data_IF_372824908839
#
_entry.id   IF_372824908839
#
_cell.length_a   1.000
_cell.length_b   1.000
_cell.length_c   1.000
_cell.angle_alpha   90.00
_cell.angle_beta   90.00
_cell.angle_gamma   90.00
#
_symmetry.space_group_name_H-M   'P 1'
#
loop_
_entity.id
_entity.type
_entity.pdbx_description
1 polymer ?
#
# COMPACT_ATOMS: atom_id res chain seq x y z
N UNK A 1 -9.58 11.48 -0.86
CA UNK A 1 -8.80 10.40 -1.60
C UNK A 1 -8.12 10.38 -2.73
N UNK A 2 -8.91 10.68 -4.24
CA UNK A 2 -8.08 10.82 -5.25
C UNK A 2 -7.19 12.43 -5.50
N UNK A 3 -7.38 13.56 -5.07
CA UNK A 3 -6.54 14.39 -5.22
C UNK A 3 -5.08 14.00 -4.27
N UNK A 4 -5.06 12.76 -3.69
CA UNK A 4 -3.66 12.46 -2.82
C UNK A 4 -2.78 11.18 -3.20
N UNK A 5 -3.89 10.56 -4.39
CA UNK A 5 -3.74 9.40 -4.44
C UNK A 5 -2.03 9.55 -4.65
N UNK A 6 -0.65 8.30 -4.15
CA UNK A 6 0.07 8.63 -4.81
C UNK A 6 0.22 7.76 -6.01
N UNK A 7 1.51 7.87 -6.59
CA UNK A 7 2.61 7.56 -7.87
C UNK A 7 3.06 6.27 -6.97
N UNK A 8 3.27 4.83 -7.00
CA UNK A 8 4.09 3.77 -7.06
C UNK A 8 4.72 3.55 -8.18
N UNK A 9 6.06 3.42 -7.47
CA UNK A 9 7.32 2.93 -8.34
C UNK A 9 7.67 1.66 -7.57
N UNK A 10 7.37 0.66 -8.54
CA UNK A 10 7.64 -0.84 -8.18
C UNK A 10 9.45 -1.21 -8.32
N UNK A 11 10.49 -0.52 -7.95
CA UNK A 11 11.71 -0.95 -8.11
C UNK A 11 11.95 -2.64 -8.43
N UNK A 12 11.57 -3.41 -7.57
CA UNK A 12 11.77 -4.79 -7.67
C UNK A 12 10.65 -5.56 -7.22
N UNK A 13 10.54 -7.19 -7.29
CA UNK A 13 9.67 -7.60 -6.50
C UNK A 13 8.43 -7.41 -7.36
N UNK A 14 6.91 -8.33 -6.91
CA UNK A 14 5.77 -8.38 -7.56
C UNK A 14 5.41 -6.93 -7.55
N UNK A 15 4.53 -7.16 -8.65
CA UNK A 15 3.47 -5.46 -9.09
C UNK A 15 2.53 -5.76 -8.34
N UNK A 16 1.56 -4.61 -7.63
CA UNK A 16 -0.06 -4.58 -6.72
C UNK A 16 -0.83 -5.65 -7.89
N UNK A 17 -1.42 -6.14 -6.99
CA UNK A 17 -2.76 -7.11 -7.23
C UNK A 17 -4.16 -6.83 -7.01
N UNK A 18 -5.01 -6.91 -6.79
CA UNK A 18 -6.33 -7.33 -6.43
C UNK A 18 -6.11 -8.38 -4.92
N UNK A 19 -6.11 -7.87 -4.21
CA UNK A 19 -6.66 -8.79 -3.15
C UNK A 19 -7.76 -9.62 -2.71
N UNK A 20 -8.77 -9.03 -3.02
CA UNK A 20 -10.30 -9.23 -2.38
C UNK A 20 -10.70 -9.27 -4.05
N UNK A 21 -11.99 -9.68 -4.28
CA UNK A 21 -13.24 -9.61 -4.88
C UNK A 21 -14.45 -9.07 -4.60
N UNK A 22 -15.70 -8.74 -4.86
CA UNK A 22 -17.34 -7.69 -4.89
C UNK A 22 -17.73 -9.13 -3.99
N UNK A 23 -17.54 -10.64 -4.10
CA UNK A 23 -18.01 -11.44 -3.26
C UNK A 23 -17.53 -11.70 -2.16
N UNK A 24 -16.28 -11.29 -1.31
CA UNK A 24 -14.92 -11.47 -0.50
C UNK A 24 -14.50 -12.86 -0.40
N UNK A 25 -13.85 -13.32 -2.23
CA UNK A 25 -12.74 -13.89 -2.08
C UNK A 25 -11.61 -13.19 -2.50
N UNK A 26 -11.13 -13.85 -1.35
CA UNK A 26 -9.52 -13.55 -1.45
C UNK A 26 -8.19 -14.08 -2.30
N UNK A 27 -7.52 -13.87 -2.20
CA UNK A 27 -6.41 -14.10 -3.48
C UNK A 27 -5.25 -14.92 -2.37
N UNK A 28 -5.02 -16.24 -3.12
CA UNK A 28 -4.18 -17.28 -2.45
C UNK A 28 -3.05 -17.11 -2.45
N UNK A 29 -2.35 -15.80 -3.06
CA UNK A 29 -0.92 -15.44 -2.96
C UNK A 29 -0.10 -16.00 -3.86
N UNK A 30 1.36 -16.55 -3.76
CA UNK A 30 2.30 -16.95 -4.54
C UNK A 30 3.00 -17.65 -3.56
N UNK A 31 3.37 -18.75 -3.31
CA UNK A 31 4.89 -19.18 -2.84
C UNK A 31 6.06 -18.30 -3.18
N UNK A 32 7.08 -18.12 -2.51
CA UNK A 32 7.90 -17.31 -2.18
C UNK A 32 9.07 -18.78 -2.92
N UNK A 33 9.01 -18.54 -4.24
CA UNK A 33 9.92 -19.38 -4.89
C UNK A 33 9.85 -19.24 -6.39
N UNK A 34 10.98 -19.28 -6.69
CA UNK A 34 11.59 -18.44 -8.29
C UNK A 34 11.94 -17.24 -8.15
N UNK A 35 12.05 -16.67 -8.98
CA UNK A 35 12.23 -15.20 -9.35
C UNK A 35 10.86 -14.23 -7.98
N UNK A 36 12.06 -13.27 -7.71
CA UNK A 36 11.19 -12.46 -6.87
C UNK A 36 9.88 -11.85 -7.48
N UNK A 37 9.97 -11.81 -8.75
CA UNK A 37 8.83 -11.40 -9.45
C UNK A 37 8.21 -11.75 -10.25
N UNK A 38 8.54 -13.28 -10.27
CA UNK A 38 8.07 -14.52 -11.29
C UNK A 38 6.38 -14.87 -11.11
N UNK A 39 5.63 -14.36 -12.16
CA UNK A 39 4.41 -15.02 -12.23
C UNK A 39 3.20 -13.89 -11.00
N UNK A 40 3.89 -12.53 -11.10
CA UNK A 40 3.59 -11.43 -10.55
C UNK A 40 3.93 -9.90 -10.88
N UNK A 41 4.90 -10.12 -12.09
CA UNK A 41 5.18 -9.05 -12.78
C UNK A 41 4.32 -8.25 -13.52
N UNK A 42 3.29 -8.70 -13.76
CA UNK A 42 2.10 -7.86 -14.37
C UNK A 42 0.64 -7.53 -13.97
N UNK A 43 0.23 -6.57 -13.88
CA UNK A 43 -1.22 -6.71 -13.68
C UNK A 43 -1.63 -5.32 -13.90
N UNK A 44 -2.80 -5.07 -13.90
CA UNK A 44 -3.82 -3.91 -13.55
C UNK A 44 -3.39 -3.01 -12.27
N UNK A 45 -3.32 -3.48 -11.76
CA UNK A 45 -3.16 -3.44 -9.84
C UNK A 45 -4.43 -2.72 -9.41
N UNK A 46 -4.00 -2.66 -7.71
CA UNK A 46 -5.50 -2.04 -7.54
C UNK A 46 -4.32 -1.54 -6.04
N UNK A 47 -5.33 -0.14 -5.51
CA UNK A 47 -4.76 0.21 -4.32
C UNK A 47 -6.24 0.77 -3.34
N UNK A 48 -6.06 0.24 -2.29
CA UNK A 48 -7.10 0.43 -1.42
C UNK A 48 -6.65 1.94 -0.50
N UNK A 49 -7.96 2.41 -0.27
CA UNK A 49 -7.61 3.36 0.73
C UNK A 49 -8.27 3.84 1.86
N UNK A 50 -8.33 4.79 2.91
CA UNK A 50 -8.91 4.53 4.05
C UNK A 50 -8.38 6.06 4.79
N UNK A 51 -9.70 6.69 4.95
CA UNK A 51 -9.01 7.56 5.78
C UNK A 51 -9.75 8.00 6.47
N UNK A 52 -9.38 8.89 7.93
CA UNK A 52 -9.87 9.27 9.01
C UNK A 52 -9.08 10.16 9.88
N UNK A 53 -10.08 11.00 10.86
CA UNK A 53 -9.85 12.19 11.84
C UNK A 53 -8.95 11.66 12.77
N UNK A 54 -7.79 11.71 13.32
CA UNK A 54 -6.69 11.92 14.10
C UNK A 54 -6.61 12.88 14.81
N UNK A 55 -6.90 13.29 15.96
CA UNK A 55 -6.19 14.70 17.04
C UNK A 55 -6.79 15.68 15.60
N UNK A 56 -6.39 17.24 15.73
CA UNK A 56 -6.39 18.12 14.75
C UNK A 56 -6.77 17.55 13.38
N UNK A 57 -6.14 16.62 13.32
CA UNK A 57 -5.18 16.41 11.86
C UNK A 57 -6.57 15.20 10.81
N UNK A 58 -6.38 15.61 9.60
CA UNK A 58 -6.89 13.88 8.79
C UNK A 58 -5.73 13.09 7.98
N UNK A 59 -5.70 11.76 8.44
CA UNK A 59 -4.86 10.62 7.66
C UNK A 59 -5.76 10.16 6.75
N UNK A 60 -4.89 9.75 5.26
CA UNK A 60 -5.74 8.89 4.15
C UNK A 60 -4.14 7.55 4.55
N UNK A 61 -4.76 6.82 4.12
CA UNK A 61 -4.02 5.68 4.05
C UNK A 61 -4.58 4.46 2.57
N UNK A 62 -3.16 4.68 1.96
CA UNK A 62 -3.49 4.20 0.81
C UNK A 62 -2.87 3.15 0.76
N UNK A 63 -3.16 1.50 0.75
CA UNK A 63 -2.43 0.11 0.57
C UNK A 63 -2.99 -0.60 -1.09
N UNK A 64 -1.34 -1.33 -1.04
CA UNK A 64 -1.88 -2.41 -1.85
C UNK A 64 -1.22 -3.61 -1.38
N UNK A 65 -1.95 -4.60 -2.43
CA UNK A 65 -1.36 -6.26 -2.09
C UNK A 65 -0.61 -6.33 -3.29
N UNK A 66 0.64 -6.82 -2.77
CA UNK A 66 1.60 -8.27 -3.47
C UNK A 66 1.13 -9.59 -3.17
N UNK A 67 1.33 -10.42 -4.70
CA UNK A 67 0.64 -11.59 -3.78
C UNK A 67 2.22 -12.69 -2.98
N UNK A 68 3.24 -11.85 -3.52
CA UNK A 68 4.61 -12.77 -2.38
C UNK A 68 5.00 -11.70 -2.05
N UNK A 69 6.29 -11.68 -1.01
CA UNK A 69 7.40 -10.67 -0.51
C UNK A 69 8.28 -12.17 -0.61
N UNK A 70 9.48 -11.70 -1.54
CA UNK A 70 10.63 -13.05 -2.10
C UNK A 70 11.85 -11.87 -2.60
N UNK A 71 12.71 -11.30 -1.44
CA UNK A 71 14.13 -10.49 -1.45
C UNK A 71 14.81 -11.48 -2.20
N UNK A 72 14.62 -12.83 -2.11
CA UNK A 72 15.26 -14.09 -2.93
C UNK A 72 15.04 -15.29 -3.07
N UNK A 73 15.50 -16.13 -4.12
CA UNK A 73 14.63 -16.92 -4.08
C UNK A 73 14.62 -17.96 -3.10
N UNK A 74 13.37 -18.37 -2.39
CA UNK A 74 12.81 -19.30 -1.24
C UNK A 74 13.05 -18.81 0.32
N UNK A 75 13.27 -17.12 0.32
CA UNK A 75 13.05 -16.25 1.34
C UNK A 75 12.11 -15.10 1.41
N UNK A 76 11.81 -15.41 1.90
CA UNK A 76 10.64 -14.09 1.88
C UNK A 76 9.12 -14.89 2.39
N UNK A 77 7.73 -14.59 1.95
CA UNK A 77 6.49 -15.07 2.57
C UNK A 77 5.86 -14.66 1.22
N UNK A 78 4.94 -15.25 1.32
CA UNK A 78 3.07 -15.42 0.37
C UNK A 78 2.44 -14.18 1.09
N UNK A 79 2.31 -13.51 0.23
CA UNK A 79 1.18 -12.46 0.77
C UNK A 79 2.28 -11.12 0.87
N UNK A 80 1.72 -10.03 0.75
CA UNK A 80 2.63 -8.66 1.64
C UNK A 80 1.33 -7.64 1.00
N UNK A 81 1.46 -6.63 2.27
CA UNK A 81 0.50 -6.02 2.83
C UNK A 81 1.69 -4.63 2.78
N UNK A 82 1.62 -3.87 2.22
CA UNK A 82 2.12 -2.83 2.16
C UNK A 82 1.44 -1.29 2.48
N UNK A 83 1.78 -0.10 2.35
CA UNK A 83 1.15 1.20 2.61
C UNK A 83 1.88 2.33 2.51
N UNK A 84 1.06 3.69 2.44
CA UNK A 84 1.97 5.00 2.67
C UNK A 84 0.72 5.92 3.54
N UNK A 85 0.95 6.35 4.52
CA UNK A 85 -0.18 7.17 5.54
C UNK A 85 0.37 8.68 4.67
N UNK A 86 -0.60 9.22 4.73
CA UNK A 86 -0.35 11.43 4.07
C UNK A 86 -1.15 11.59 5.21
N UNK A 87 -0.50 12.49 5.81
CA UNK A 87 -1.09 12.83 7.05
C UNK A 87 -1.66 14.62 6.40
N UNK A 88 -2.85 15.17 7.01
CA UNK A 88 -3.48 16.15 6.45
C UNK A 88 -3.70 17.25 7.68
N UNK A 89 -3.58 18.75 7.11
CA UNK A 89 -3.81 19.22 7.97
C UNK A 89 -5.20 19.84 7.86
N UNK A 90 -6.12 19.73 7.00
CA UNK A 90 -7.46 19.98 6.50
C UNK A 90 -8.44 18.02 5.70
N UNK A 91 -9.09 17.95 6.36
CA UNK A 91 -9.97 16.92 5.64
C UNK A 91 -10.42 17.19 4.38
N UNK A 92 -10.84 18.71 4.12
CA UNK A 92 -11.24 18.68 2.53
C UNK A 92 -10.61 19.69 2.13
N UNK A 93 -9.29 20.12 2.03
CA UNK A 93 -8.29 21.04 1.22
C UNK A 93 -7.86 19.78 0.36
N UNK A 94 -7.25 19.98 -1.00
CA UNK A 94 -6.73 19.46 -1.67
C UNK A 94 -5.61 19.70 -2.40
N UNK A 95 -4.87 20.88 -1.88
CA UNK A 95 -3.53 21.43 -2.20
C UNK A 95 -2.31 20.49 -1.50
N UNK A 96 -1.09 20.83 -2.32
CA UNK A 96 0.29 20.22 -1.65
C UNK A 96 0.57 21.14 -0.09
N UNK A 97 0.46 22.25 -0.21
CA UNK A 97 0.43 22.84 1.75
C UNK A 97 -0.05 21.99 2.38
N UNK A 98 -1.44 21.49 1.59
CA UNK A 98 -2.23 20.53 3.01
C UNK A 98 -1.62 19.57 3.73
N UNK A 99 -0.36 18.68 3.10
CA UNK A 99 0.04 17.48 3.25
C UNK A 99 0.85 18.37 4.38
N UNK A 100 0.95 16.97 5.44
CA UNK A 100 1.95 17.64 6.57
C UNK A 100 2.86 16.48 7.16
N UNK A 101 3.03 15.29 6.54
CA UNK A 101 3.71 14.35 6.48
C UNK A 101 2.93 13.26 5.73
N UNK A 102 4.13 12.82 5.04
CA UNK A 102 3.95 11.20 4.70
C UNK A 102 4.74 10.24 4.63
N UNK A 103 3.99 8.87 5.69
CA UNK A 103 4.79 7.96 6.18
C UNK A 103 4.13 6.89 5.17
N UNK A 104 5.64 6.14 4.37
CA UNK A 104 5.64 4.46 3.60
C UNK A 104 5.65 3.56 4.81
N UNK A 105 5.10 3.05 5.07
CA UNK A 105 5.15 0.96 5.54
C UNK A 105 6.70 0.58 5.29
N UNK A 106 7.46 0.23 6.81
CA UNK A 106 8.38 -0.78 6.86
C UNK A 106 8.44 -1.18 7.54
N UNK A 107 8.59 -2.90 7.45
CA UNK A 107 8.55 -3.79 8.23
C UNK A 107 7.79 -3.65 9.84
N UNK A 108 6.20 -3.29 9.60
CA UNK A 108 5.53 -3.23 10.88
C UNK A 108 5.80 -1.99 11.34
N UNK A 109 6.27 -0.89 10.72
CA UNK A 109 6.74 0.57 10.94
C UNK A 109 5.72 1.49 10.14
N UNK A 110 5.81 2.96 10.13
CA UNK A 110 6.03 3.63 9.19
C UNK A 110 6.74 5.14 9.22
N UNK A 111 7.60 5.41 8.51
CA UNK A 111 8.84 5.97 8.34
C UNK A 111 8.36 7.25 7.76
N UNK A 112 7.69 7.82 8.61
CA UNK A 112 7.59 9.28 8.24
C UNK A 112 8.49 10.54 7.91
N UNK A 113 7.73 11.24 6.72
CA UNK A 113 8.59 12.42 6.68
C UNK A 113 7.93 13.57 6.95
N UNK A 114 8.31 14.99 7.04
CA UNK A 114 7.31 15.62 7.01
C UNK A 114 8.28 16.90 5.83
N UNK A 115 9.66 16.35 5.55
CA UNK A 115 10.42 17.51 4.15
C UNK A 115 11.14 16.87 3.49
N UNK A 116 11.25 15.63 4.03
CA UNK A 116 12.04 14.74 2.38
C UNK A 116 11.05 14.18 1.73
N UNK A 117 9.65 13.87 1.59
CA UNK A 117 8.37 13.06 0.49
C UNK A 117 8.95 14.44 -1.04
N UNK A 118 8.96 13.68 -1.95
CA UNK A 118 8.70 14.17 -2.87
C UNK A 118 7.39 13.92 -3.53
N UNK A 119 6.81 15.19 -4.37
CA UNK A 119 5.36 15.30 -4.79
C UNK A 119 5.19 15.38 -6.46
N UNK A 120 4.51 14.85 -7.12
CA UNK A 120 4.04 15.27 -8.44
C UNK A 120 2.68 15.64 -8.31
N UNK A 121 2.27 17.10 -8.40
CA UNK A 121 1.08 17.95 -7.94
C UNK A 121 0.91 17.69 -6.72
N UNK A 122 0.12 17.27 -6.01
CA UNK A 122 -0.44 16.53 -4.75
C UNK A 122 -0.39 15.39 -4.86
N UNK A 123 0.19 14.58 -5.27
CA UNK A 123 0.68 13.52 -5.25
C UNK A 123 1.89 13.03 -4.97
N UNK A 124 2.43 11.82 -3.52
CA UNK A 124 3.43 11.56 -3.62
C UNK A 124 3.62 10.69 -3.97
N UNK A 125 4.94 10.59 -4.19
CA UNK A 125 5.83 9.58 -4.71
C UNK A 125 6.59 8.53 -4.46
N UNK A 126 6.24 7.08 -4.08
CA UNK A 126 6.43 6.21 -3.38
C UNK A 126 6.94 4.90 -4.14
N UNK A 127 8.07 4.15 -3.82
CA UNK A 127 8.68 3.37 -4.15
C UNK A 127 8.44 1.98 -3.18
N UNK A 128 8.12 0.85 -3.74
CA UNK A 128 8.33 -0.21 -3.27
C UNK A 128 9.62 -0.97 -3.48
N UNK A 129 10.22 -1.60 -3.00
CA UNK A 129 11.47 -2.48 -3.06
C UNK A 129 12.50 -3.20 -2.22
N UNK A 130 12.98 -4.21 -2.18
CA UNK A 130 13.52 -5.23 -1.27
C UNK A 130 15.24 -4.58 -1.59
N UNK A 131 15.70 -4.54 -0.45
CA UNK A 131 17.48 -4.16 -0.81
C UNK A 131 18.29 -5.55 0.18
N UNK A 132 18.46 -6.85 -0.22
CA UNK A 132 19.32 -7.29 0.28
C UNK A 132 20.00 -7.52 1.65
N UNK A 133 19.97 -7.64 2.82
CA UNK A 133 19.00 -9.21 2.54
C UNK A 133 17.77 -9.02 3.65
N UNK A 134 17.00 -7.86 3.27
CA UNK A 134 15.48 -7.30 4.01
C UNK A 134 14.51 -7.89 3.09
N UNK A 135 13.44 -8.17 3.17
CA UNK A 135 11.75 -8.28 2.83
C UNK A 135 11.60 -6.57 2.33
N UNK A 136 10.67 -6.72 1.52
CA UNK A 136 10.36 -5.72 1.21
C UNK A 136 9.94 -4.45 1.93
N UNK A 137 9.58 -2.94 1.55
CA UNK A 137 9.23 -1.86 2.25
C UNK A 137 8.75 -0.79 0.73
N UNK A 138 8.01 0.10 1.68
CA UNK A 138 7.58 1.39 1.06
C UNK A 138 8.99 2.22 0.96
N UNK A 139 8.60 2.84 0.53
CA UNK A 139 9.88 4.29 0.58
C UNK A 139 9.82 5.42 -0.24
N UNK A 140 10.17 6.64 0.38
CA UNK A 140 10.00 7.91 -0.34
C UNK A 140 10.94 7.54 -1.70
N UNK A 141 10.58 8.46 -2.68
CA UNK A 141 11.07 8.47 -4.08
C UNK A 141 11.24 9.48 -4.70
N UNK A 142 11.79 10.27 -5.62
CA UNK A 142 11.80 11.58 -6.19
C UNK A 142 11.43 10.94 -8.00
N UNK A 143 11.31 9.32 -8.20
CA UNK A 143 10.98 8.94 -9.27
C UNK A 143 8.98 8.26 -9.82
N UNK A 144 8.59 9.35 -10.63
CA UNK A 144 7.54 9.30 -10.94
C UNK A 144 7.20 7.46 -10.86
N UNK A 145 6.15 7.04 -10.56
CA UNK A 145 5.88 5.03 -10.73
C UNK A 145 4.51 5.92 -11.46
N UNK A 146 3.57 4.62 -11.53
CA UNK A 146 2.38 4.18 -12.01
C UNK A 146 1.32 4.54 -10.25
N UNK A 147 -0.12 4.81 -11.29
CA UNK A 147 -1.10 5.08 -10.61
C UNK A 147 -1.99 3.69 -10.81
N UNK A 148 -2.71 2.91 -10.01
CA UNK A 148 -3.73 1.66 -10.05
C UNK A 148 -4.86 2.28 -9.70
N UNK A 149 -6.25 1.14 -10.50
CA UNK A 149 -7.05 1.23 -10.05
C UNK A 149 -7.26 1.54 -8.42
N UNK A 150 -8.26 2.78 -7.75
CA UNK A 150 -8.58 2.73 -6.35
C UNK A 150 -10.13 2.59 -6.26
N UNK A 151 -9.95 1.59 -4.54
CA UNK A 151 -11.48 2.10 -4.24
C UNK A 151 -11.45 1.74 -2.71
N UNK A 152 -11.83 2.98 -2.18
CA UNK A 152 -12.39 3.10 -0.88
C UNK A 152 -13.10 1.89 0.03
N UNK A 153 -12.12 1.74 1.17
CA UNK A 153 -13.03 0.74 2.51
C UNK A 153 -14.38 0.87 2.43
N UNK A 154 -14.85 2.54 2.39
CA UNK A 154 -16.03 2.54 3.01
C UNK A 154 -17.29 1.98 1.29
N UNK A 155 -16.28 2.02 0.38
CA UNK A 155 -17.14 1.58 -1.02
C UNK A 155 -16.96 0.20 -1.42
N UNK A 156 -16.13 -0.53 -0.71
CA UNK A 156 -16.24 -2.32 -0.62
C UNK A 156 -17.34 -2.46 -0.38
N UNK A 157 -18.06 -3.61 -0.95
CA UNK A 157 -19.01 -4.44 -0.77
C UNK A 157 -19.15 -4.98 0.90
N UNK A 158 -20.06 -5.26 1.77
CA UNK A 158 -19.70 -5.70 3.17
C UNK A 158 -19.21 -7.13 2.86
N UNK A 159 -19.35 -7.78 2.02
CA UNK A 159 -18.35 -8.95 1.92
C UNK A 159 -16.77 -9.15 1.61
N UNK A 160 -16.43 -7.90 0.90
CA UNK A 160 -15.09 -7.98 0.51
C UNK A 160 -14.49 -7.65 2.14
N UNK A 161 -15.36 -6.38 2.81
CA UNK A 161 -14.74 -6.33 4.02
C UNK A 161 -14.86 -6.92 5.00
N UNK A 162 -15.82 -8.15 4.57
CA UNK A 162 -15.75 -8.91 5.99
C UNK A 162 -14.20 -9.67 5.51
N UNK A 163 -14.21 -10.27 4.66
CA UNK A 163 -13.30 -11.27 3.91
C UNK A 163 -11.76 -10.53 4.43
N UNK A 164 -11.50 -9.19 3.86
CA UNK A 164 -10.56 -8.71 4.27
C UNK A 164 -10.21 -8.06 6.14
N UNK A 165 -11.42 -8.37 6.76
CA UNK A 165 -10.95 -8.55 8.35
C UNK A 165 -10.98 -10.15 8.63
N UNK A 166 -11.39 -11.38 8.42
CA UNK A 166 -11.02 -12.09 8.57
C UNK A 166 -10.16 -13.27 7.49
N UNK A 167 -9.63 -12.94 6.85
CA UNK A 167 -8.87 -13.61 5.65
C UNK A 167 -7.28 -13.55 6.48
N UNK A 168 -6.94 -14.77 7.01
CA UNK A 168 -5.20 -15.08 7.61
C UNK A 168 -4.47 -15.02 6.37
N UNK A 169 -3.86 -13.73 6.33
CA UNK A 169 -2.38 -13.79 5.43
C UNK A 169 -1.29 -14.17 5.54
N UNK A 170 -1.23 -14.79 6.76
CA UNK A 170 -0.14 -15.44 7.01
C UNK A 170 0.93 -14.08 7.78
N UNK A 171 2.25 -13.69 7.24
CA UNK A 171 2.96 -12.73 7.66
C UNK A 171 2.84 -11.50 7.20
N UNK A 172 1.88 -11.08 6.75
CA UNK A 172 1.20 -9.76 5.73
C UNK A 172 0.15 -9.52 6.55
N UNK A 173 -0.22 -8.44 6.97
CA UNK A 173 -1.44 -8.09 7.74
C UNK A 173 -2.15 -6.81 6.82
N UNK A 174 -3.25 -6.54 7.21
CA UNK A 174 -4.34 -5.56 6.48
C UNK A 174 -4.23 -4.63 7.15
N UNK A 175 -3.78 -2.93 6.72
CA UNK A 175 -3.36 -2.07 7.55
C UNK A 175 -4.81 -1.27 7.81
N UNK A 176 -5.11 -1.47 6.95
CA UNK A 176 -6.89 -0.74 6.89
C UNK A 176 -8.18 -0.93 7.42
N UNK A 177 -7.68 -2.47 8.33
CA UNK A 177 -9.81 -2.88 8.66
C UNK A 177 -9.03 -1.90 10.14
N UNK A 178 -11.06 -2.08 10.58
CA UNK A 178 -11.24 -1.49 11.69
C UNK A 178 -10.21 -1.91 12.99
N UNK A 179 -10.07 -2.93 13.19
CA UNK A 179 -8.99 -3.42 14.10
C UNK A 179 -7.64 -2.95 14.54
N UNK A 180 -7.26 -2.39 13.21
CA UNK A 180 -6.01 -1.72 13.38
C UNK A 180 -5.69 -0.17 12.49
N UNK A 181 -7.00 -0.08 12.08
CA UNK A 181 -6.78 1.39 11.49
C UNK A 181 -6.65 2.75 12.36
#
# INVERSE_FOLDING_TARGET
YEAYKPFLKVVNGCVPCPAVDASGNTGGGLSPTGSSNGECSSSTGQVYVRGGQSGSNYAIMYSWYMPKDEPSTGIGHRHDWEGVIVWLSSATATTADNILAVCPSAHGGWDCSTDGYSLSGTSPLIKYESIWPVDHSMGLTSTVGGKQPMIAWESLPTAAQTALENTDFGAANVPFIPAVF
#
